data_IF_581927485878
#
_entry.id   IF_581927485878
#
_cell.length_a   1.000
_cell.length_b   1.000
_cell.length_c   1.000
_cell.angle_alpha   90.00
_cell.angle_beta   90.00
_cell.angle_gamma   90.00
#
_symmetry.space_group_name_H-M   'P 1'
#
loop_
_entity.id
_entity.type
_entity.pdbx_description
1 polymer ?
#
# COMPACT_ATOMS: atom_id res chain seq x y z
N UNK A 1 7.13 12.05 -1.09
CA UNK A 1 5.93 12.42 -0.37
C UNK A 1 6.53 13.91 0.59
N UNK A 2 6.12 14.97 0.37
CA UNK A 2 6.45 16.15 0.61
C UNK A 2 5.08 17.64 1.08
N UNK A 3 5.10 16.54 2.87
CA UNK A 3 3.99 17.00 3.47
C UNK A 3 4.25 17.66 4.56
N UNK A 4 5.46 18.37 4.70
CA UNK A 4 5.92 19.08 6.07
C UNK A 4 4.80 20.13 6.21
N UNK A 5 3.88 20.44 5.47
CA UNK A 5 3.11 21.56 5.47
C UNK A 5 1.45 21.38 6.26
N UNK A 6 1.24 19.84 6.28
CA UNK A 6 -0.19 19.77 6.96
C UNK A 6 -0.72 20.24 8.45
N UNK A 7 0.55 19.97 9.07
CA UNK A 7 0.51 20.17 10.09
C UNK A 7 0.05 21.80 10.42
N UNK A 8 0.97 23.19 9.54
CA UNK A 8 0.44 24.49 9.57
C UNK A 8 -0.77 24.76 9.16
N UNK A 9 -1.35 23.62 8.48
CA UNK A 9 -2.88 24.03 7.67
C UNK A 9 -4.02 23.79 8.93
N UNK A 10 -3.66 23.22 10.14
CA UNK A 10 -4.51 22.50 10.74
C UNK A 10 -5.10 23.50 11.50
N UNK A 11 -4.58 24.58 12.19
CA UNK A 11 -5.03 25.97 12.81
C UNK A 11 -6.12 26.74 12.15
N UNK A 12 -5.66 26.45 10.39
CA UNK A 12 -6.66 27.54 9.73
C UNK A 12 -7.90 26.54 9.40
N UNK A 13 -7.76 25.07 9.15
CA UNK A 13 -8.82 23.58 9.24
C UNK A 13 -9.67 24.22 10.70
N UNK A 14 -9.45 24.16 11.91
CA UNK A 14 -9.76 24.10 12.92
C UNK A 14 -10.56 25.41 13.13
N UNK A 15 -10.28 26.48 12.97
CA UNK A 15 -11.15 28.09 13.14
C UNK A 15 -11.94 27.79 11.87
N UNK A 16 -11.90 27.48 10.85
CA UNK A 16 -13.12 27.24 9.52
C UNK A 16 -14.12 26.11 10.35
N UNK A 17 -13.82 25.03 10.62
CA UNK A 17 -14.77 24.55 11.66
C UNK A 17 -15.30 24.88 12.61
N UNK A 18 -15.01 25.58 13.55
CA UNK A 18 -15.18 26.31 14.64
C UNK A 18 -16.34 27.08 14.40
N UNK A 19 -15.95 28.01 12.57
CA UNK A 19 -16.70 29.06 12.49
C UNK A 19 -17.86 28.48 11.25
N UNK A 20 -18.20 27.02 11.41
CA UNK A 20 -19.10 26.49 10.62
C UNK A 20 -20.51 26.73 10.50
N UNK A 21 -20.89 26.71 11.73
CA UNK A 21 -22.52 26.98 11.68
C UNK A 21 -22.66 28.49 11.13
N UNK A 22 -21.81 29.79 11.26
CA UNK A 22 -22.30 30.61 10.83
C UNK A 22 -21.94 31.19 9.01
N UNK A 23 -20.46 30.31 9.14
CA UNK A 23 -20.32 30.11 7.78
C UNK A 23 -20.74 29.59 6.11
N UNK A 24 -21.28 28.46 7.03
CA UNK A 24 -22.23 27.47 6.05
C UNK A 24 -23.07 26.65 7.16
N UNK A 25 -24.30 27.24 7.88
CA UNK A 25 -25.65 26.60 8.17
C UNK A 25 -26.30 25.54 7.75
N UNK A 26 -26.55 24.92 8.12
CA UNK A 26 -26.70 23.29 8.08
C UNK A 26 -26.04 22.42 7.67
N UNK A 27 -24.38 22.47 7.54
CA UNK A 27 -23.44 22.20 7.14
C UNK A 27 -22.91 21.27 8.36
N UNK A 28 -23.07 21.69 9.62
CA UNK A 28 -22.72 20.89 10.53
C UNK A 28 -23.73 19.91 11.15
N UNK A 29 -25.35 20.10 10.75
CA UNK A 29 -26.37 18.78 10.73
C UNK A 29 -26.12 17.81 9.78
N UNK A 30 -25.51 18.40 8.61
CA UNK A 30 -25.29 17.05 7.15
C UNK A 30 -23.70 16.45 7.94
N UNK A 31 -23.41 16.87 8.56
CA UNK A 31 -21.68 16.35 8.79
C UNK A 31 -21.77 15.27 10.38
N UNK A 32 -22.92 15.96 11.13
CA UNK A 32 -23.34 14.62 12.24
C UNK A 32 -24.11 13.11 11.71
N UNK A 33 -25.12 14.02 10.10
CA UNK A 33 -25.50 12.74 9.41
C UNK A 33 -24.70 12.05 8.80
N UNK A 34 -24.00 11.95 9.28
CA UNK A 34 -22.74 11.03 8.05
C UNK A 34 -22.64 11.45 6.87
N UNK A 35 -22.79 12.50 6.58
CA UNK A 35 -22.74 13.70 4.72
C UNK A 35 -21.40 13.28 4.58
N UNK A 36 -20.51 12.92 5.08
CA UNK A 36 -18.86 13.18 4.82
C UNK A 36 -18.86 11.30 3.89
N UNK A 37 -19.53 10.90 4.02
CA UNK A 37 -19.82 9.45 3.61
C UNK A 37 -20.89 8.74 2.74
N UNK A 38 -20.89 7.82 1.86
CA UNK A 38 -21.56 7.67 1.46
C UNK A 38 -22.43 5.95 1.45
N UNK A 39 -22.69 5.37 1.20
CA UNK A 39 -23.17 3.52 1.43
C UNK A 39 -23.02 3.40 -0.16
N UNK A 40 -22.91 2.18 -0.43
CA UNK A 40 -22.70 1.51 -1.86
C UNK A 40 -23.32 0.47 -1.76
N UNK A 41 -23.97 -0.13 -0.43
CA UNK A 41 -24.88 -1.45 -0.03
C UNK A 41 -25.71 -0.74 0.57
N UNK A 42 -26.88 -1.90 0.67
CA UNK A 42 -27.43 -2.28 1.94
C UNK A 42 -27.42 -2.30 3.33
N UNK A 43 -25.85 -2.13 3.50
CA UNK A 43 -25.13 -2.67 4.43
C UNK A 43 -25.00 -2.14 5.29
N UNK A 44 -25.48 -1.68 6.91
CA UNK A 44 -25.60 -0.32 7.57
C UNK A 44 -23.71 -0.05 8.02
N UNK A 45 -22.88 -1.03 8.09
CA UNK A 45 -21.61 -1.12 7.76
C UNK A 45 -20.35 -0.38 6.94
N UNK A 46 -21.16 -0.55 5.32
CA UNK A 46 -20.86 -0.31 4.68
C UNK A 46 -20.53 0.79 4.08
N UNK A 47 -20.52 2.18 4.81
CA UNK A 47 -20.63 3.39 4.70
C UNK A 47 -18.75 3.81 3.96
N UNK A 48 -18.45 4.46 2.94
CA UNK A 48 -17.07 4.93 2.47
C UNK A 48 -17.21 6.46 2.04
N UNK A 49 -15.71 7.07 2.33
CA UNK A 49 -15.82 8.34 2.18
C UNK A 49 -16.52 8.91 0.57
N UNK A 50 -16.74 9.90 0.50
CA UNK A 50 -17.16 10.53 -0.83
C UNK A 50 -16.16 10.76 -2.12
N UNK A 51 -14.90 10.38 -1.57
CA UNK A 51 -14.10 10.73 -2.57
C UNK A 51 -13.51 9.08 -3.26
N UNK A 52 -14.05 8.01 -2.15
CA UNK A 52 -13.44 6.63 -2.65
C UNK A 52 -14.40 6.30 -3.29
N UNK A 53 -15.76 6.76 -3.02
CA UNK A 53 -17.28 6.52 -3.44
C UNK A 53 -16.99 7.12 -5.04
N UNK A 54 -16.87 7.94 -5.20
CA UNK A 54 -16.41 8.82 -6.74
C UNK A 54 -15.39 7.86 -7.66
N UNK A 55 -14.23 7.25 -6.60
CA UNK A 55 -13.44 6.50 -7.87
C UNK A 55 -13.67 4.97 -7.41
N UNK A 56 -14.61 4.62 -7.16
CA UNK A 56 -14.97 3.21 -7.15
C UNK A 56 -16.40 3.10 -7.92
N UNK A 57 -16.81 4.33 -8.15
CA UNK A 57 -18.30 4.52 -9.52
C UNK A 57 -17.97 5.26 -10.76
N UNK A 58 -18.43 6.75 -10.59
CA UNK A 58 -17.94 7.60 -12.00
C UNK A 58 -16.69 7.61 -12.59
N UNK A 59 -15.66 7.23 -11.48
CA UNK A 59 -14.14 7.02 -12.29
C UNK A 59 -13.82 5.56 -12.27
N UNK A 60 -14.33 4.62 -11.82
CA UNK A 60 -14.11 3.12 -12.30
C UNK A 60 -14.42 3.44 -13.93
N UNK A 61 -15.49 3.63 -14.11
CA UNK A 61 -15.71 3.77 -15.69
C UNK A 61 -14.83 4.18 -16.27
N UNK A 62 -14.49 5.35 -15.91
CA UNK A 62 -13.01 6.35 -16.78
C UNK A 62 -12.33 5.76 -16.96
N UNK A 63 -11.79 4.92 -16.10
CA UNK A 63 -10.32 4.42 -15.64
C UNK A 63 -9.99 2.71 -16.13
N UNK A 64 -11.19 2.39 -16.49
CA UNK A 64 -11.20 0.86 -17.33
C UNK A 64 -10.83 0.89 -18.49
N UNK A 65 -10.24 0.08 -19.03
CA UNK A 65 -10.05 -0.46 -20.47
C UNK A 65 -11.39 0.16 -21.19
N UNK A 66 -11.28 1.11 -22.67
CA UNK A 66 -12.11 1.74 -22.96
C UNK A 66 -12.68 3.00 -22.32
N UNK A 67 -12.28 3.50 -21.13
CA UNK A 67 -12.79 4.85 -20.87
C UNK A 67 -11.53 5.83 -21.55
N UNK A 68 -11.14 6.31 -20.29
CA UNK A 68 -9.79 7.70 -20.99
C UNK A 68 -8.43 6.92 -20.88
N UNK A 69 -8.11 5.86 -20.22
CA UNK A 69 -7.31 5.29 -20.76
C UNK A 69 -6.92 4.13 -21.71
N UNK A 70 -5.96 4.63 -22.37
CA UNK A 70 -6.04 4.18 -24.04
C UNK A 70 -7.39 5.00 -24.99
N UNK A 71 -7.47 5.96 -24.68
CA UNK A 71 -8.09 6.73 -25.65
C UNK A 71 -7.33 8.07 -26.40
N UNK A 72 -8.04 8.35 -27.40
CA UNK A 72 -7.55 9.40 -28.30
C UNK A 72 -6.12 10.47 -27.25
N UNK A 73 -5.61 10.80 -28.03
CA UNK A 73 -4.53 11.98 -27.64
C UNK A 73 -4.73 13.47 -28.47
N UNK A 74 -6.07 13.49 -28.74
CA UNK A 74 -6.54 14.18 -29.25
C UNK A 74 -7.55 15.64 -28.32
N UNK A 75 -7.19 16.31 -28.19
CA UNK A 75 -8.02 17.00 -27.25
C UNK A 75 -9.54 17.66 -27.40
N UNK A 76 -9.86 18.02 -29.03
CA UNK A 76 -11.04 18.22 -28.77
C UNK A 76 -12.03 16.69 -28.86
N UNK A 77 -11.58 15.40 -28.63
CA UNK A 77 -12.41 14.48 -28.47
C UNK A 77 -12.08 13.94 -27.21
N UNK A 78 -10.93 13.98 -26.39
CA UNK A 78 -11.64 13.91 -24.64
C UNK A 78 -12.21 15.50 -24.11
N UNK A 79 -12.40 16.35 -24.91
CA UNK A 79 -13.51 17.23 -24.46
C UNK A 79 -14.83 16.68 -24.66
N UNK A 80 -15.64 16.41 -25.75
CA UNK A 80 -16.23 16.12 -26.23
C UNK A 80 -16.60 14.57 -25.30
N UNK A 81 -15.42 13.41 -25.16
CA UNK A 81 -15.54 12.55 -24.05
C UNK A 81 -15.69 12.85 -22.57
N UNK A 82 -15.06 13.59 -22.43
CA UNK A 82 -15.59 14.12 -20.94
C UNK A 82 -17.09 14.82 -20.39
N UNK A 83 -17.54 15.80 -21.59
CA UNK A 83 -18.60 15.83 -21.72
C UNK A 83 -19.71 14.50 -21.94
N UNK A 84 -19.72 13.86 -22.42
CA UNK A 84 -20.40 12.60 -22.79
C UNK A 84 -20.67 11.69 -21.89
N UNK A 85 -19.27 11.57 -20.75
CA UNK A 85 -19.23 10.04 -20.59
C UNK A 85 -20.00 9.48 -19.47
N UNK A 86 -20.92 10.21 -18.47
CA UNK A 86 -22.07 9.59 -18.18
C UNK A 86 -23.29 9.49 -18.66
N UNK A 87 -23.73 9.38 -19.83
CA UNK A 87 -24.69 8.82 -20.98
C UNK A 87 -24.27 7.53 -21.38
N UNK A 88 -22.67 8.04 -22.02
CA UNK A 88 -22.52 6.59 -22.15
C UNK A 88 -22.81 5.18 -21.21
N UNK A 89 -21.94 6.01 -19.66
CA UNK A 89 -21.70 5.09 -18.91
C UNK A 89 -23.80 4.54 -18.38
N UNK A 90 -24.43 5.04 -18.48
CA UNK A 90 -25.37 5.06 -18.77
C UNK A 90 -26.13 3.74 -19.29
N UNK A 91 -26.07 3.84 -20.88
CA UNK A 91 -26.19 2.58 -21.96
C UNK A 91 -25.06 1.72 -21.59
N UNK A 92 -24.14 1.88 -21.31
CA UNK A 92 -23.45 0.25 -20.80
C UNK A 92 -24.01 -0.63 -19.49
N UNK A 93 -24.71 0.24 -18.44
CA UNK A 93 -24.84 -0.06 -17.40
C UNK A 93 -25.97 -0.44 -17.88
N UNK A 94 -27.39 -0.17 -18.62
CA UNK A 94 -28.37 -0.28 -19.15
C UNK A 94 -28.09 -1.60 -19.98
N UNK A 95 -27.22 -2.04 -20.51
CA UNK A 95 -27.08 -2.72 -21.61
C UNK A 95 -26.78 -4.19 -20.56
N UNK A 96 -25.37 -3.95 -19.62
CA UNK A 96 -25.08 -4.93 -18.63
C UNK A 96 -26.21 -5.36 -17.84
N UNK A 97 -27.34 -4.67 -17.85
CA UNK A 97 -28.37 -4.67 -16.61
C UNK A 97 -29.24 -5.91 -17.72
N UNK A 98 -29.43 -5.84 -19.07
CA UNK A 98 -30.28 -6.04 -19.93
C UNK A 98 -29.48 -7.73 -19.96
N UNK A 99 -28.57 -7.98 -20.13
CA UNK A 99 -27.63 -9.34 -20.19
C UNK A 99 -27.25 -9.89 -19.16
N UNK A 100 -28.33 -9.65 -18.11
CA UNK A 100 -28.54 -10.55 -16.73
C UNK A 100 -27.28 -10.36 -16.45
N UNK A 101 -26.54 -10.00 -16.30
CA UNK A 101 -24.39 -9.55 -16.01
C UNK A 101 -25.25 -8.83 -14.53
N UNK A 102 -25.55 -9.33 -13.79
CA UNK A 102 -25.68 -8.84 -12.18
C UNK A 102 -23.98 -8.74 -12.33
N UNK A 103 -24.03 -7.10 -11.61
CA UNK A 103 -22.43 -7.09 -11.60
C UNK A 103 -22.23 -7.86 -9.82
N UNK A 104 -21.94 -8.98 -9.53
CA UNK A 104 -21.50 -9.43 -8.22
C UNK A 104 -20.66 -8.73 -7.83
N UNK A 105 -20.44 -8.17 -8.95
CA UNK A 105 -18.88 -6.91 -8.09
C UNK A 105 -19.52 -5.83 -6.77
N UNK A 106 -20.73 -5.45 -7.55
CA UNK A 106 -21.05 -4.31 -6.82
C UNK A 106 -21.69 -4.51 -5.41
N UNK A 107 -21.77 -5.81 -4.65
CA UNK A 107 -22.09 -5.79 -3.10
C UNK A 107 -20.73 -7.04 -2.27
N UNK A 108 -19.67 -7.83 -3.19
CA UNK A 108 -19.17 -7.56 -2.87
C UNK A 108 -17.10 -6.50 -3.10
N UNK A 109 -16.70 -6.57 -1.19
CA UNK A 109 -15.53 -6.05 -1.79
C UNK A 109 -14.61 -6.92 -2.16
N UNK A 110 -13.74 -6.00 -3.20
CA UNK A 110 -12.82 -6.78 -3.99
C UNK A 110 -11.91 -7.70 -3.21
N UNK A 111 -11.50 -7.10 -1.66
CA UNK A 111 -10.85 -8.07 -0.83
C UNK A 111 -11.40 -9.69 -0.98
N UNK A 112 -12.95 -9.75 -1.37
CA UNK A 112 -13.64 -10.49 -0.89
C UNK A 112 -13.76 -11.67 -1.40
N UNK A 113 -13.17 -11.25 -2.89
CA UNK A 113 -13.14 -11.61 -4.18
C UNK A 113 -12.23 -13.40 -4.64
N UNK A 114 -12.60 -14.28 -4.91
CA UNK A 114 -11.82 -15.56 -4.48
C UNK A 114 -10.74 -15.27 -5.37
N UNK A 115 -10.59 -14.72 -6.41
CA UNK A 115 -9.29 -14.49 -7.13
C UNK A 115 -8.38 -13.70 -5.80
N UNK A 116 -8.43 -13.06 -4.77
CA UNK A 116 -7.72 -12.03 -4.34
C UNK A 116 -7.65 -12.79 -2.79
N UNK A 117 -8.59 -13.53 -2.27
CA UNK A 117 -8.21 -14.55 -1.53
C UNK A 117 -7.21 -15.58 -1.69
N UNK A 118 -7.03 -16.39 -3.49
CA UNK A 118 -6.04 -16.96 -3.31
C UNK A 118 -5.01 -16.20 -3.33
N UNK A 119 -4.75 -15.49 -4.24
CA UNK A 119 -3.51 -14.46 -3.77
C UNK A 119 -2.82 -14.01 -2.52
N UNK A 120 -3.56 -13.78 -1.51
CA UNK A 120 -3.51 -13.16 -0.37
C UNK A 120 -3.05 -14.41 0.23
N UNK A 121 -3.26 -15.90 0.13
CA UNK A 121 -3.12 -16.91 0.48
C UNK A 121 -1.90 -17.69 0.07
N UNK A 122 -1.37 -17.40 -1.54
CA UNK A 122 -0.09 -17.14 -1.60
C UNK A 122 0.96 -16.43 -1.51
N UNK A 123 0.22 -15.42 -0.84
CA UNK A 123 1.52 -14.64 -0.74
C UNK A 123 2.21 -14.63 0.87
N UNK A 124 0.88 -14.98 1.98
CA UNK A 124 1.39 -15.65 3.10
C UNK A 124 2.42 -16.90 2.82
N UNK A 125 1.82 -17.61 1.95
CA UNK A 125 2.86 -19.26 2.33
C UNK A 125 4.15 -18.91 1.42
N UNK A 126 4.48 -17.83 0.54
CA UNK A 126 5.57 -17.29 0.33
C UNK A 126 6.45 -16.53 1.52
N UNK A 127 5.70 -15.51 2.38
CA UNK A 127 6.36 -15.32 3.63
C UNK A 127 6.65 -16.05 4.49
N UNK A 128 6.19 -17.41 4.80
CA UNK A 128 6.09 -18.26 5.95
C UNK A 128 7.19 -18.70 5.18
N UNK A 129 7.45 -19.62 3.90
CA UNK A 129 8.54 -20.38 3.58
C UNK A 129 9.98 -19.00 3.53
N UNK A 130 9.72 -17.78 3.19
CA UNK A 130 11.00 -16.93 3.34
C UNK A 130 11.84 -17.09 4.78
N UNK A 131 10.72 -17.03 5.87
CA UNK A 131 11.00 -16.66 6.95
C UNK A 131 11.33 -18.38 7.59
N UNK A 132 10.72 -19.28 7.48
CA UNK A 132 11.41 -20.73 7.10
C UNK A 132 12.59 -21.51 6.56
N UNK A 133 12.69 -20.59 5.43
CA UNK A 133 14.24 -20.94 5.13
C UNK A 133 15.52 -19.88 5.52
N UNK A 134 15.29 -18.97 6.53
CA UNK A 134 16.31 -18.64 7.70
C UNK A 134 16.63 -19.46 8.40
N UNK A 135 18.10 -18.93 8.78
CA UNK A 135 18.50 -20.04 9.53
C UNK A 135 18.69 -19.38 10.90
N UNK A 136 18.61 -20.09 12.21
CA UNK A 136 17.86 -19.79 13.28
C UNK A 136 18.96 -19.02 14.13
N UNK A 137 19.29 -18.30 14.00
CA UNK A 137 20.67 -17.75 14.85
C UNK A 137 21.12 -17.80 16.11
N UNK A 138 20.02 -18.09 16.68
CA UNK A 138 19.78 -18.54 18.61
C UNK A 138 20.29 -20.28 18.21
N UNK A 139 20.16 -21.35 17.33
CA UNK A 139 20.52 -22.21 17.62
C UNK A 139 22.29 -22.34 17.47
N UNK A 140 22.66 -23.14 18.64
CA UNK A 140 24.29 -23.45 18.43
C UNK A 140 24.75 -24.29 17.36
N UNK A 141 24.92 -24.39 16.14
CA UNK A 141 25.87 -25.11 15.65
C UNK A 141 27.12 -25.18 15.88
N UNK A 142 27.96 -26.18 15.23
CA UNK A 142 28.93 -26.70 15.81
C UNK A 142 30.32 -25.73 14.40
N UNK A 143 31.12 -24.95 14.46
CA UNK A 143 31.54 -24.19 13.50
C UNK A 143 31.21 -22.78 13.37
N UNK A 144 32.17 -21.58 12.84
CA UNK A 144 31.52 -21.09 11.80
C UNK A 144 30.53 -20.67 11.06
N UNK A 145 29.27 -20.09 11.19
CA UNK A 145 27.97 -20.42 9.82
C UNK A 145 28.00 -18.79 9.72
N UNK A 146 27.30 -18.71 8.34
CA UNK A 146 27.33 -17.36 7.63
C UNK A 146 25.76 -17.65 7.92
N UNK A 147 25.35 -16.29 8.60
CA UNK A 147 23.89 -15.80 8.69
C UNK A 147 22.72 -16.01 7.30
N UNK A 148 23.86 -15.15 6.31
CA UNK A 148 23.01 -14.75 5.38
C UNK A 148 22.75 -15.94 4.40
N UNK A 149 24.19 -16.70 4.59
CA UNK A 149 24.03 -18.40 3.46
C UNK A 149 23.45 -19.57 4.28
N UNK A 150 23.94 -19.73 5.35
CA UNK A 150 23.52 -20.97 6.15
C UNK A 150 23.80 -22.12 5.99
N UNK A 151 25.58 -21.53 5.54
CA UNK A 151 26.58 -22.98 5.20
C UNK A 151 27.71 -22.19 6.38
N UNK A 152 28.49 -23.11 6.43
CA UNK A 152 29.79 -23.32 7.54
C UNK A 152 30.61 -22.41 6.46
N UNK A 153 31.56 -21.74 7.05
CA UNK A 153 32.18 -20.79 6.42
C UNK A 153 33.63 -21.85 6.42
N UNK A 154 34.49 -21.76 5.07
CA UNK A 154 36.05 -22.74 4.69
C UNK A 154 36.86 -22.60 6.27
N UNK A 155 37.43 -23.26 6.03
CA UNK A 155 38.09 -23.49 7.44
C UNK A 155 39.17 -22.49 7.58
N UNK A 156 39.93 -21.89 5.95
CA UNK A 156 40.41 -21.12 6.35
C UNK A 156 40.52 -19.65 6.76
N UNK A 157 38.92 -19.37 6.55
CA UNK A 157 38.56 -17.76 6.84
C UNK A 157 37.76 -17.93 7.93
N UNK A 158 37.49 -19.44 9.24
CA UNK A 158 36.85 -19.46 9.96
C UNK A 158 38.10 -19.44 11.15
N UNK A 159 39.41 -19.80 10.54
CA UNK A 159 40.61 -19.27 11.51
C UNK A 159 41.26 -18.36 11.61
N UNK A 160 40.86 -17.56 10.08
CA UNK A 160 41.35 -16.49 10.34
C UNK A 160 40.27 -15.32 11.07
N UNK A 161 38.96 -15.20 11.05
CA UNK A 161 38.22 -14.90 11.93
C UNK A 161 38.28 -14.32 13.58
N UNK A 162 38.60 -16.33 13.91
CA UNK A 162 38.67 -16.53 15.44
C UNK A 162 40.32 -16.10 15.39
N UNK A 163 40.86 -16.61 14.82
CA UNK A 163 42.36 -16.18 15.43
C UNK A 163 42.93 -14.47 15.11
N UNK A 164 41.69 -13.73 14.45
CA UNK A 164 42.04 -11.89 14.11
C UNK A 164 42.46 -11.58 15.61
N UNK A 165 41.89 -11.53 16.56
CA UNK A 165 42.20 -11.17 18.23
C UNK A 165 43.73 -11.29 18.69
N UNK A 166 43.55 -12.52 18.69
CA UNK A 166 45.39 -12.87 18.93
C UNK A 166 46.24 -12.13 18.11
N UNK A 167 46.26 -12.56 16.86
CA UNK A 167 46.91 -12.27 15.99
C UNK A 167 47.02 -10.67 16.24
N UNK A 168 46.00 -9.87 16.22
CA UNK A 168 46.24 -8.51 16.70
C UNK A 168 46.83 -7.99 17.62
N UNK A 169 46.96 -8.52 18.93
CA UNK A 169 47.22 -8.33 20.21
C UNK A 169 48.82 -8.63 20.21
N UNK A 170 49.25 -9.72 19.63
CA UNK A 170 50.47 -9.94 19.28
C UNK A 170 51.20 -8.79 18.50
N UNK A 171 50.73 -8.64 17.53
CA UNK A 171 51.40 -7.61 16.61
C UNK A 171 51.43 -6.10 17.25
N UNK A 172 49.89 -5.51 18.53
CA UNK A 172 50.33 -4.72 18.72
C UNK A 172 51.12 -4.44 19.95
N UNK A 173 51.63 -5.74 20.85
CA UNK A 173 52.88 -5.90 21.50
C UNK A 173 54.34 -5.66 20.82
N UNK A 174 54.31 -6.74 19.69
CA UNK A 174 55.62 -6.14 18.90
C UNK A 174 55.93 -5.11 18.73
N UNK A 175 54.27 -4.07 17.90
CA UNK A 175 54.87 -2.51 17.60
C UNK A 175 55.31 -1.85 18.74
N UNK A 176 54.75 -2.18 19.97
CA UNK A 176 54.91 -1.53 21.32
C UNK A 176 56.04 -1.77 21.89
N UNK A 177 57.23 -3.03 21.44
CA UNK A 177 58.58 -3.26 22.09
C UNK A 177 59.27 -2.30 20.94
N UNK A 178 59.06 -2.52 19.42
CA UNK A 178 60.22 -1.83 18.81
C UNK A 178 59.82 -0.42 18.47
N UNK A 179 58.69 0.56 18.80
CA UNK A 179 58.20 1.82 19.00
C UNK A 179 59.67 2.26 20.31
N UNK A 180 60.55 1.69 21.47
CA UNK A 180 61.12 1.60 22.13
C UNK A 180 62.43 2.55 22.19
N UNK A 181 62.80 2.03 21.16
CA UNK A 181 64.43 2.15 20.70
C UNK A 181 64.51 3.31 19.69
#
# INVERSE_FOLDING_TARGET
>A
MNHHNYANYLSIYFVSLANLSHSHPGAEEMLMDNGFSVPRSNTPAGRIAVDMTIEQTINKHAKTKGGIVGFSRSLPSYYRWSVTRHSRDEYVSATQKMINKRSADTDSHKELSTAEKRESETRTQNTILTFSAFINSFEVEEGLVSLALGRKVQEDVADDLLSVERKGKELFESFVTEGKD
#
